data_IF_779848450053
#
_entry.id   IF_779848450053
#
_cell.length_a   1.000
_cell.length_b   1.000
_cell.length_c   1.000
_cell.angle_alpha   90.00
_cell.angle_beta   90.00
_cell.angle_gamma   90.00
#
_symmetry.space_group_name_H-M   'P 1'
#
loop_
_entity.id
_entity.type
_entity.pdbx_description
1 polymer ?
#
# COMPACT_ATOMS: atom_id res chain seq x y z
N UNK A 1 24.81 -9.19 -1.73
CA UNK A 1 24.37 -9.44 -2.78
C UNK A 1 23.54 -10.90 -3.62
N UNK A 2 22.21 -11.03 -2.82
CA UNK A 2 21.44 -12.24 -3.55
C UNK A 2 20.15 -11.62 -3.80
N UNK A 3 19.46 -10.38 -4.06
CA UNK A 3 18.82 -9.77 -4.18
C UNK A 3 18.45 -10.00 -6.08
N UNK A 4 19.87 -9.99 -6.50
CA UNK A 4 19.80 -9.31 -8.25
C UNK A 4 18.59 -10.93 -9.39
N UNK A 5 18.66 -11.76 -8.21
CA UNK A 5 17.96 -13.21 -8.78
C UNK A 5 16.21 -13.03 -9.22
N UNK A 6 15.56 -12.22 -8.29
CA UNK A 6 14.44 -12.08 -8.51
C UNK A 6 13.47 -10.99 -9.30
N UNK A 7 14.54 -10.80 -9.87
CA UNK A 7 13.76 -9.38 -10.87
C UNK A 7 13.81 -10.28 -12.67
N UNK A 8 14.63 -11.56 -12.30
CA UNK A 8 15.20 -12.45 -13.68
C UNK A 8 13.93 -13.17 -14.21
N UNK A 9 12.58 -13.44 -14.13
CA UNK A 9 12.08 -14.43 -14.84
C UNK A 9 11.48 -14.15 -16.23
N UNK A 10 12.50 -14.45 -16.73
CA UNK A 10 12.36 -14.73 -18.57
C UNK A 10 11.01 -14.19 -19.08
N UNK A 11 11.13 -13.09 -19.99
CA UNK A 11 10.35 -12.47 -20.77
C UNK A 11 10.25 -13.46 -22.21
N UNK A 12 9.43 -14.32 -22.36
CA UNK A 12 9.37 -14.98 -23.86
C UNK A 12 9.45 -14.20 -24.91
N UNK A 13 10.43 -14.24 -25.64
CA UNK A 13 10.86 -13.38 -27.11
C UNK A 13 9.54 -13.95 -27.85
N UNK A 14 8.52 -13.10 -28.18
CA UNK A 14 7.63 -13.25 -29.23
C UNK A 14 7.97 -12.03 -29.85
N UNK A 15 8.90 -13.45 -31.78
CA UNK A 15 9.01 -12.57 -32.81
C UNK A 15 8.24 -12.17 -33.50
N UNK A 16 7.19 -10.78 -33.45
CA UNK A 16 6.89 -10.63 -34.20
C UNK A 16 6.85 -9.66 -35.22
N UNK A 17 7.16 -10.07 -36.62
CA UNK A 17 7.19 -10.09 -37.74
C UNK A 17 7.04 -8.20 -38.21
N UNK A 18 8.32 -7.71 -38.47
CA UNK A 18 7.73 -5.99 -39.64
C UNK A 18 7.70 -6.30 -40.63
N UNK A 19 6.22 -5.47 -40.47
CA UNK A 19 5.90 -5.07 -41.55
C UNK A 19 5.69 -3.97 -42.01
N UNK A 20 7.21 -3.30 -42.55
CA UNK A 20 7.25 -1.43 -43.13
C UNK A 20 5.90 -1.09 -43.47
N UNK A 21 5.42 0.15 -42.97
CA UNK A 21 4.71 0.85 -43.55
C UNK A 21 5.68 2.18 -43.40
N UNK A 22 6.34 2.65 -43.83
CA UNK A 22 7.09 4.26 -44.54
C UNK A 22 5.79 4.84 -43.99
N UNK A 23 5.98 5.52 -42.86
CA UNK A 23 5.32 6.94 -42.98
C UNK A 23 6.15 8.05 -42.54
N UNK A 24 6.80 9.20 -43.37
CA UNK A 24 7.87 9.94 -42.86
C UNK A 24 6.78 11.06 -42.59
N UNK A 25 7.50 11.72 -41.17
CA UNK A 25 7.00 12.76 -40.38
C UNK A 25 6.08 13.87 -40.63
N UNK A 26 5.38 14.42 -39.96
CA UNK A 26 6.36 15.96 -39.26
C UNK A 26 5.89 15.66 -38.07
N UNK A 27 7.39 15.82 -37.13
CA UNK A 27 6.99 16.10 -36.09
C UNK A 27 6.27 17.90 -35.98
N UNK A 28 5.30 18.01 -35.77
CA UNK A 28 4.45 18.87 -34.94
C UNK A 28 4.54 19.17 -33.94
N UNK A 29 5.96 19.83 -33.61
CA UNK A 29 6.09 20.35 -31.87
C UNK A 29 4.74 21.91 -32.02
N UNK A 30 3.63 20.74 -31.58
CA UNK A 30 2.39 21.61 -31.00
C UNK A 30 2.45 21.47 -29.44
N UNK A 31 3.14 22.35 -29.20
CA UNK A 31 3.15 22.75 -27.49
C UNK A 31 1.49 23.55 -26.74
N UNK A 32 0.83 22.19 -26.06
CA UNK A 32 0.37 22.53 -25.23
C UNK A 32 0.73 23.13 -23.96
N UNK A 33 0.49 24.81 -24.03
CA UNK A 33 0.25 25.25 -22.86
C UNK A 33 -0.89 25.26 -22.42
N UNK A 34 -0.99 24.11 -21.43
CA UNK A 34 -1.60 23.75 -20.62
C UNK A 34 -1.28 24.28 -19.28
N UNK A 35 -2.06 25.26 -18.74
CA UNK A 35 -2.13 26.04 -17.64
C UNK A 35 -1.95 24.57 -16.54
N UNK A 36 -0.62 24.37 -16.28
CA UNK A 36 -0.42 23.50 -14.96
C UNK A 36 -1.10 23.46 -13.76
N UNK A 37 -1.80 22.23 -13.80
CA UNK A 37 -3.13 22.25 -12.60
C UNK A 37 -2.33 22.93 -11.34
N UNK A 38 -3.19 23.88 -10.56
CA UNK A 38 -2.92 24.52 -9.52
C UNK A 38 -2.35 23.94 -8.27
N UNK A 39 -2.63 22.02 -8.49
CA UNK A 39 -2.39 21.61 -7.35
C UNK A 39 -0.84 21.62 -7.50
N UNK A 40 0.14 20.99 -9.06
CA UNK A 40 1.05 21.59 -9.14
C UNK A 40 2.15 22.00 -8.52
N UNK A 41 1.58 23.57 -8.79
CA UNK A 41 2.16 24.72 -8.35
C UNK A 41 2.57 24.80 -6.90
N UNK A 42 1.03 24.29 -5.92
CA UNK A 42 1.45 24.64 -4.61
C UNK A 42 2.08 23.35 -4.06
N UNK A 43 2.10 22.25 -4.94
CA UNK A 43 3.06 21.39 -4.19
C UNK A 43 4.46 21.87 -4.49
N UNK A 44 4.88 22.45 -5.41
CA UNK A 44 6.00 23.07 -6.09
C UNK A 44 6.19 24.48 -4.89
N UNK A 45 5.39 25.46 -4.63
CA UNK A 45 5.67 26.21 -3.47
C UNK A 45 6.17 25.47 -2.38
N UNK A 46 5.35 24.63 -1.95
CA UNK A 46 5.40 23.78 -0.50
C UNK A 46 6.95 23.14 -0.86
N UNK A 47 7.42 22.71 -1.75
CA UNK A 47 8.92 22.39 -2.14
C UNK A 47 9.64 23.08 -2.07
N UNK A 48 9.92 24.38 -2.80
CA UNK A 48 10.60 25.52 -2.13
C UNK A 48 10.37 26.20 -1.56
N UNK A 49 9.59 26.28 -0.27
CA UNK A 49 9.65 26.46 0.56
C UNK A 49 10.59 25.63 1.93
N UNK A 50 10.58 24.05 1.35
CA UNK A 50 11.57 23.50 2.05
C UNK A 50 12.77 23.32 2.12
N UNK A 51 13.37 24.38 2.81
CA UNK A 51 14.84 24.84 3.04
C UNK A 51 16.01 23.71 2.68
N UNK A 52 15.42 22.50 3.63
CA UNK A 52 16.60 21.36 3.58
C UNK A 52 15.76 20.20 2.54
N UNK A 53 15.97 20.92 1.40
CA UNK A 53 16.14 19.47 0.48
C UNK A 53 16.73 18.16 0.57
N UNK A 54 17.91 18.88 1.25
CA UNK A 54 18.75 17.49 1.54
C UNK A 54 18.43 16.74 2.61
N UNK A 55 17.31 17.39 3.83
CA UNK A 55 16.81 16.53 4.77
C UNK A 55 15.53 15.73 4.53
N UNK A 56 14.88 16.25 3.81
CA UNK A 56 14.06 15.83 3.05
C UNK A 56 14.90 14.50 2.30
N UNK A 57 15.57 14.70 0.80
CA UNK A 57 16.25 13.69 0.40
C UNK A 57 16.90 12.60 0.88
N UNK A 58 17.63 12.91 2.01
CA UNK A 58 17.90 11.75 3.25
C UNK A 58 16.60 11.07 3.91
N UNK A 59 16.09 11.82 3.77
CA UNK A 59 14.35 11.21 4.66
C UNK A 59 13.79 10.09 3.78
N UNK A 60 13.79 10.62 2.57
CA UNK A 60 13.21 9.95 1.79
C UNK A 60 13.82 8.57 0.92
N UNK A 61 15.08 8.83 1.09
CA UNK A 61 16.00 7.39 0.89
C UNK A 61 16.23 6.44 2.11
N UNK A 62 15.87 7.19 3.38
CA UNK A 62 15.72 6.24 4.11
C UNK A 62 14.61 5.21 4.80
N UNK A 63 12.88 6.40 4.25
CA UNK A 63 12.32 5.57 3.84
C UNK A 63 11.97 4.30 2.77
N UNK A 64 13.38 5.08 1.33
CA UNK A 64 13.08 3.63 0.58
C UNK A 64 14.02 2.43 0.82
N UNK A 65 15.16 2.59 1.57
CA UNK A 65 15.98 1.89 2.28
C UNK A 65 15.08 0.56 3.65
N UNK A 66 14.00 1.62 4.04
CA UNK A 66 13.61 0.49 5.25
C UNK A 66 12.59 0.06 4.61
N UNK A 67 11.93 0.35 3.44
CA UNK A 67 10.48 -0.37 2.57
C UNK A 67 11.56 -1.58 2.14
N UNK A 68 12.90 -1.44 1.31
CA UNK A 68 13.71 -2.14 0.65
C UNK A 68 14.12 -3.33 1.79
N UNK A 69 14.51 -2.75 2.74
CA UNK A 69 14.78 -4.24 3.82
C UNK A 69 13.73 -4.49 4.62
N UNK A 70 12.88 -3.85 4.46
CA UNK A 70 11.54 -4.72 5.26
C UNK A 70 11.44 -5.92 4.16
N UNK A 71 11.60 -5.62 2.64
CA UNK A 71 10.79 -6.93 2.17
C UNK A 71 12.03 -8.18 2.34
N UNK A 72 13.27 -8.19 2.84
CA UNK A 72 14.51 -9.49 3.32
C UNK A 72 13.66 -9.69 4.48
N UNK A 73 12.97 -8.38 5.57
CA UNK A 73 12.18 -9.05 7.09
C UNK A 73 11.27 -10.35 6.48
N UNK A 74 10.24 -9.63 5.55
CA UNK A 74 9.48 -10.21 5.12
C UNK A 74 9.79 -11.73 4.19
N UNK A 75 10.95 -11.52 3.86
CA UNK A 75 10.88 -12.83 3.00
C UNK A 75 11.83 -13.70 4.29
N UNK A 76 12.28 -13.46 5.42
CA UNK A 76 12.34 -14.50 6.57
C UNK A 76 11.58 -14.90 7.43
N UNK A 77 10.60 -14.26 7.76
CA UNK A 77 9.01 -14.66 8.30
C UNK A 77 8.80 -15.62 7.34
N UNK A 78 8.23 -15.24 6.25
CA UNK A 78 7.67 -16.25 5.03
C UNK A 78 8.49 -17.28 5.04
N UNK A 79 9.81 -17.25 4.93
CA UNK A 79 10.58 -18.62 5.00
C UNK A 79 10.49 -19.33 6.33
N UNK A 80 9.81 -18.99 7.27
CA UNK A 80 9.14 -19.52 8.85
C UNK A 80 7.98 -20.85 8.20
N UNK A 81 7.81 -21.55 8.05
CA UNK A 81 6.49 -22.17 7.83
C UNK A 81 5.50 -22.36 8.70
N UNK A 82 5.83 -21.91 9.95
CA UNK A 82 4.93 -22.02 11.03
C UNK A 82 3.74 -20.13 10.80
N UNK A 83 4.70 -19.28 10.32
CA UNK A 83 3.61 -17.99 10.47
C UNK A 83 2.05 -18.34 9.80
N UNK A 84 1.86 -18.95 8.38
CA UNK A 84 1.06 -18.91 7.91
C UNK A 84 0.23 -19.84 8.32
N UNK A 85 0.20 -20.92 9.38
CA UNK A 85 -0.48 -21.45 10.18
C UNK A 85 -0.82 -21.48 11.51
N UNK A 86 -0.30 -20.09 12.11
CA UNK A 86 -0.46 -19.80 13.33
C UNK A 86 -1.12 -18.93 13.32
N UNK A 87 -0.89 -17.91 12.01
CA UNK A 87 -2.10 -17.03 12.25
C UNK A 87 -3.62 -17.14 11.21
N UNK A 88 -3.41 -17.83 10.95
CA UNK A 88 -4.83 -18.77 10.48
C UNK A 88 -5.41 -20.21 11.65
N UNK A 89 -4.16 -20.27 12.82
CA UNK A 89 -5.44 -20.63 14.46
C UNK A 89 -5.40 -19.42 14.81
N UNK A 90 -4.55 -18.43 15.13
CA UNK A 90 -4.71 -17.52 15.68
C UNK A 90 -6.13 -16.86 15.53
N UNK A 91 -6.36 -16.94 13.72
CA UNK A 91 -7.98 -16.74 13.52
C UNK A 91 -8.85 -16.91 13.78
N UNK A 92 -8.62 -18.51 13.40
CA UNK A 92 -9.98 -19.10 13.27
C UNK A 92 -10.14 -19.35 15.22
N UNK A 93 -9.04 -19.88 15.94
CA UNK A 93 -9.21 -19.46 17.19
C UNK A 93 -9.94 -18.08 18.61
N UNK A 94 -9.42 -17.03 17.46
CA UNK A 94 -10.12 -15.89 17.97
C UNK A 94 -11.76 -15.96 17.61
N UNK A 95 -12.09 -16.04 16.47
CA UNK A 95 -13.04 -16.33 16.17
C UNK A 95 -13.89 -17.10 16.39
N UNK A 96 -13.59 -18.40 16.60
CA UNK A 96 -14.49 -19.75 17.87
C UNK A 96 -14.87 -18.67 18.61
N UNK A 97 -13.93 -18.07 19.63
CA UNK A 97 -14.02 -17.96 20.90
C UNK A 97 -14.85 -16.79 21.19
N UNK A 98 -14.50 -15.70 20.30
CA UNK A 98 -15.49 -14.52 20.15
C UNK A 98 -16.74 -15.20 19.82
N UNK A 99 -17.33 -15.88 18.53
CA UNK A 99 -18.70 -16.30 18.63
C UNK A 99 -19.00 -17.41 19.97
N UNK A 100 -18.60 -18.11 20.61
CA UNK A 100 -18.51 -19.06 22.01
C UNK A 100 -19.19 -17.87 22.91
N UNK A 101 -18.35 -16.95 23.55
CA UNK A 101 -18.10 -15.76 24.56
C UNK A 101 -19.69 -15.41 24.21
N UNK A 102 -19.33 -14.46 23.20
CA UNK A 102 -20.67 -13.00 22.55
C UNK A 102 -21.73 -13.36 22.16
N UNK A 103 -21.96 -14.70 20.92
CA UNK A 103 -23.35 -15.02 20.50
C UNK A 103 -24.37 -16.31 20.73
N UNK A 104 -23.33 -16.70 22.04
CA UNK A 104 -23.58 -18.14 22.19
C UNK A 104 -24.39 -17.51 23.71
N UNK A 105 -23.90 -16.97 24.31
CA UNK A 105 -24.57 -16.34 25.83
C UNK A 105 -25.65 -15.41 25.83
N UNK A 106 -25.72 -15.46 26.53
CA UNK A 106 -27.63 -14.02 26.62
C UNK A 106 -26.82 -13.00 27.17
N UNK A 107 -26.31 -13.23 28.26
CA UNK A 107 -26.04 -11.66 28.68
C UNK A 107 -24.72 -10.75 27.82
N UNK A 108 -24.22 -11.73 27.53
CA UNK A 108 -22.80 -10.94 26.65
C UNK A 108 -23.09 -10.25 25.58
N UNK A 109 -24.25 -10.93 24.45
CA UNK A 109 -25.06 -10.40 22.94
C UNK A 109 -25.42 -9.31 23.25
N UNK A 110 -26.33 -8.62 24.52
CA UNK A 110 -26.54 -7.75 25.30
C UNK A 110 -25.27 -6.48 25.04
N UNK A 111 -24.36 -7.04 25.97
CA UNK A 111 -23.34 -5.99 26.11
C UNK A 111 -22.33 -5.77 24.95
N UNK A 112 -22.44 -6.48 24.31
CA UNK A 112 -22.18 -6.49 22.61
C UNK A 112 -22.81 -4.96 21.78
N UNK A 113 -24.00 -5.38 21.78
CA UNK A 113 -24.74 -4.69 21.33
C UNK A 113 -24.84 -3.05 21.54
N UNK A 114 -24.98 -2.81 22.88
CA UNK A 114 -24.41 -1.69 23.12
C UNK A 114 -23.14 -1.10 23.10
N UNK A 115 -21.92 -2.31 23.60
CA UNK A 115 -20.71 -1.51 23.03
C UNK A 115 -20.32 -1.51 21.55
N UNK A 116 -21.39 -1.88 20.79
CA UNK A 116 -21.42 -1.36 19.16
C UNK A 116 -22.74 -0.01 19.09
N UNK A 117 -23.21 0.01 19.36
CA UNK A 117 -24.26 1.48 19.88
C UNK A 117 -23.58 2.44 20.27
N UNK A 118 -22.55 2.60 21.21
CA UNK A 118 -22.16 3.38 22.37
C UNK A 118 -20.95 4.01 21.13
N UNK A 119 -20.27 2.52 20.92
CA UNK A 119 -18.88 2.59 19.82
C UNK A 119 -19.68 3.65 18.21
N UNK A 120 -20.34 3.41 17.67
CA UNK A 120 -21.49 4.23 16.50
C UNK A 120 -21.95 5.82 17.11
N UNK A 121 -21.98 5.63 18.48
CA UNK A 121 -22.33 7.31 18.79
C UNK A 121 -21.85 8.17 19.10
N UNK A 122 -20.22 7.41 19.35
CA UNK A 122 -18.87 8.28 19.53
C UNK A 122 -18.45 8.40 18.46
N UNK A 123 -18.03 7.97 17.03
CA UNK A 123 -17.65 7.89 16.27
C UNK A 123 -18.85 9.14 15.30
N UNK A 124 -20.13 8.85 15.38
CA UNK A 124 -21.05 10.05 14.81
C UNK A 124 -21.26 11.25 15.59
N UNK A 125 -20.62 11.21 16.65
CA UNK A 125 -20.84 12.61 17.12
C UNK A 125 -22.40 12.82 18.32
N UNK A 126 -23.03 11.61 18.04
CA UNK A 126 -24.62 11.83 18.85
C UNK A 126 -24.50 11.51 20.03
N UNK A 127 -23.14 12.78 20.82
CA UNK A 127 -23.41 12.82 22.14
C UNK A 127 -23.62 14.45 21.40
N UNK A 128 -25.17 15.02 21.33
CA UNK A 128 -25.65 16.24 21.39
C UNK A 128 -27.02 16.32 21.68
#
# INVERSE_FOLDING_TARGET
MAFCLFIGRKIARRNVLTRATEVEAPVTAEAETTELPEIVKTAQEAWEKVEDKYAIGSLAFAALLALWGSTGLISAIDRLPLFPGVFELVGIGYTGWFVYKNMIFKPDREVLFQKVKDTYRDILGSSS
#
